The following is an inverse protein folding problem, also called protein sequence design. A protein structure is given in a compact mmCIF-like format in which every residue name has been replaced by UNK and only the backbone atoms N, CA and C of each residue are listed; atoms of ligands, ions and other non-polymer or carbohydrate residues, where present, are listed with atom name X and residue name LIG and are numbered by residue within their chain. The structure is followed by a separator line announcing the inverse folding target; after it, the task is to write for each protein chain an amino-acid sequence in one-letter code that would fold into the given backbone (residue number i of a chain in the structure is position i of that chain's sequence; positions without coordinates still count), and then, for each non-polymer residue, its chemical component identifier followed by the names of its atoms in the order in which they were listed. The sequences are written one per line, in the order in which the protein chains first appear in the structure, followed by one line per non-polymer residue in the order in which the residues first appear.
data_IF_970474308059
#
_entry.id   IF_970474308059
#
_cell.length_a   1.000
_cell.length_b   1.000
_cell.length_c   1.000
_cell.angle_alpha   90.00
_cell.angle_beta   90.00
_cell.angle_gamma   90.00
#
_symmetry.space_group_name_H-M   'P 1'
#
loop_
_entity.id
_entity.type
_entity.pdbx_description
1 polymer ?
#
# COMPACT_ATOMS: atom_id res chain seq x y z
N UNK A 1 3.62 -33.37 -4.53
CA UNK A 1 2.76 -32.07 -5.21
C UNK A 1 3.13 -30.91 -4.27
N UNK A 2 4.54 -30.27 -4.46
CA UNK A 2 4.69 -29.07 -3.74
C UNK A 2 4.79 -27.58 -4.62
N UNK A 3 3.52 -27.13 -4.88
CA UNK A 3 3.79 -25.56 -5.64
C UNK A 3 3.57 -25.11 -4.65
N UNK A 4 3.63 -23.65 -4.44
CA UNK A 4 3.55 -22.92 -3.70
C UNK A 4 3.99 -21.44 -4.05
N UNK A 5 3.58 -20.14 -3.24
CA UNK A 5 4.18 -19.40 -3.23
C UNK A 5 4.71 -18.12 -2.36
N UNK A 6 5.84 -17.60 -2.68
CA UNK A 6 6.30 -16.84 -1.98
C UNK A 6 5.45 -15.33 -2.09
N UNK A 7 4.88 -15.13 -0.29
CA UNK A 7 4.61 -14.12 0.16
C UNK A 7 4.20 -13.64 1.77
N UNK A 8 4.17 -12.26 1.38
CA UNK A 8 3.86 -11.91 2.85
C UNK A 8 2.40 -11.28 3.22
N UNK A 9 1.82 -12.20 4.31
CA UNK A 9 0.37 -11.79 4.65
C UNK A 9 0.30 -10.81 6.50
N UNK A 10 -0.67 -10.25 6.45
CA UNK A 10 -1.08 -10.13 7.54
C UNK A 10 -2.60 -9.90 7.90
N UNK A 11 -3.19 -10.82 9.00
CA UNK A 11 -4.87 -10.40 9.19
C UNK A 11 -4.61 -9.63 10.74
N UNK A 12 -5.11 -8.59 10.70
CA UNK A 12 -5.24 -7.77 12.00
C UNK A 12 -7.10 -7.83 12.45
N UNK A 13 -7.18 -8.16 13.75
CA UNK A 13 -8.58 -8.27 14.60
C UNK A 13 -8.68 -6.89 15.23
N UNK A 14 -9.85 -6.34 15.27
CA UNK A 14 -10.17 -5.28 15.99
C UNK A 14 -11.68 -4.80 15.68
N UNK A 15 -12.42 -4.29 16.31
CA UNK A 15 -13.60 -3.74 16.15
C UNK A 15 -13.46 -2.34 16.03
N UNK A 16 -14.29 -2.05 14.22
CA UNK A 16 -13.82 -0.47 13.74
C UNK A 16 -14.87 0.00 14.55
N UNK A 17 -14.24 1.34 14.72
CA UNK A 17 -15.20 2.54 14.97
C UNK A 17 -15.36 3.31 13.91
N UNK A 18 -15.98 4.56 14.38
CA UNK A 18 -16.16 5.84 12.98
C UNK A 18 -15.79 7.22 13.91
N UNK A 19 -14.65 7.80 13.00
CA UNK A 19 -14.19 8.71 13.33
C UNK A 19 -15.11 10.25 13.15
N UNK A 20 -15.56 10.16 14.26
CA UNK A 20 -16.85 11.67 14.36
C UNK A 20 -16.52 13.18 14.11
N UNK A 21 -15.33 13.44 14.49
CA UNK A 21 -14.61 15.07 15.40
C UNK A 21 -14.27 14.94 13.79
N UNK A 22 -14.75 16.30 13.21
CA UNK A 22 -14.58 16.87 12.28
C UNK A 22 -12.96 17.19 11.97
N UNK A 23 -12.10 17.28 13.21
CA UNK A 23 -10.42 18.06 13.46
C UNK A 23 -10.09 16.85 13.38
N UNK A 24 -10.35 15.81 14.20
CA UNK A 24 -9.42 14.65 14.15
C UNK A 24 -9.47 13.63 12.65
N UNK A 25 -10.73 13.82 11.75
CA UNK A 25 -10.88 13.42 10.83
C UNK A 25 -9.88 13.88 9.66
N UNK A 26 -10.23 15.43 9.94
CA UNK A 26 -8.85 16.40 9.17
C UNK A 26 -7.17 15.98 8.88
N UNK A 27 -6.81 15.85 10.84
CA UNK A 27 -5.67 15.23 11.03
C UNK A 27 -5.56 14.14 10.15
N UNK A 28 -6.38 12.87 10.80
CA UNK A 28 -6.49 11.31 9.59
C UNK A 28 -6.22 11.26 8.62
N UNK A 29 -6.73 12.24 7.88
CA UNK A 29 -6.51 12.41 5.90
C UNK A 29 -5.57 12.22 5.85
N UNK A 30 -4.86 14.12 6.64
CA UNK A 30 -3.50 14.65 6.35
C UNK A 30 -1.96 13.62 6.58
N UNK A 31 -2.53 12.88 7.95
CA UNK A 31 -1.26 11.40 8.11
C UNK A 31 -1.46 10.28 7.24
N UNK A 32 -2.97 10.61 6.22
CA UNK A 32 -2.81 8.90 5.30
C UNK A 32 -2.30 9.61 4.36
N UNK A 33 -2.35 11.02 3.61
CA UNK A 33 -1.38 11.28 2.06
C UNK A 33 -0.48 11.53 2.60
N UNK A 34 0.09 12.42 3.97
CA UNK A 34 1.33 12.48 3.72
C UNK A 34 2.57 11.28 4.50
N UNK A 35 1.84 9.86 4.63
CA UNK A 35 2.20 8.58 4.68
C UNK A 35 2.58 8.05 3.23
N UNK A 36 1.49 8.29 2.21
CA UNK A 36 1.80 8.13 0.75
C UNK A 36 2.74 8.97 -0.05
N UNK A 37 2.69 10.27 -0.09
CA UNK A 37 2.98 11.34 -0.55
C UNK A 37 3.63 12.44 0.39
N UNK A 38 5.06 12.20 0.51
CA UNK A 38 5.58 13.35 1.83
C UNK A 38 5.75 14.91 0.96
N UNK A 39 5.10 15.48 1.96
CA UNK A 39 5.16 17.19 1.37
C UNK A 39 3.74 17.18 0.56
N UNK A 40 3.08 16.21 0.09
CA UNK A 40 1.85 16.76 -1.01
C UNK A 40 1.31 17.52 0.13
N UNK A 41 0.89 17.43 1.14
CA UNK A 41 -0.91 18.24 1.72
C UNK A 41 -0.75 19.78 1.70
N UNK A 42 0.42 19.88 1.85
CA UNK A 42 0.22 21.47 1.82
C UNK A 42 0.04 22.26 0.32
N UNK A 43 0.27 20.99 -0.05
CA UNK A 43 0.99 21.52 -2.13
C UNK A 43 -0.57 21.69 -2.82
N UNK A 44 -1.92 21.09 -2.01
CA UNK A 44 -3.05 21.13 -2.39
C UNK A 44 -3.78 22.42 -2.09
N UNK A 45 -4.71 22.30 -2.86
CA UNK A 45 -5.81 23.27 -2.73
C UNK A 45 -6.18 23.01 -1.26
N UNK A 46 -6.57 24.25 -0.37
CA UNK A 46 -7.37 23.66 1.04
C UNK A 46 -8.79 22.96 1.19
N UNK A 47 -8.48 22.29 2.22
CA UNK A 47 -9.80 21.11 2.29
C UNK A 47 -11.13 22.12 1.99
N UNK A 48 -11.97 21.73 1.92
CA UNK A 48 -13.75 22.92 1.77
C UNK A 48 -14.27 21.63 3.32
N UNK A 49 -15.46 22.28 4.15
CA UNK A 49 -16.00 22.16 5.12
C UNK A 49 -16.94 20.89 4.37
N UNK A 50 -17.31 20.91 3.13
CA UNK A 50 -18.18 19.68 2.82
C UNK A 50 -16.79 18.56 2.17
N UNK A 51 -15.55 18.65 1.71
CA UNK A 51 -15.01 17.57 1.67
C UNK A 51 -14.77 16.44 2.89
N UNK A 52 -14.65 16.90 4.13
CA UNK A 52 -14.52 16.51 5.74
C UNK A 52 -16.10 16.02 5.95
N UNK A 53 -16.97 16.57 5.54
CA UNK A 53 -18.58 15.86 5.77
C UNK A 53 -18.48 14.92 5.18
N UNK A 54 -18.25 15.15 3.86
CA UNK A 54 -18.75 14.13 2.44
C UNK A 54 -18.06 12.51 2.85
N UNK A 55 -16.83 13.37 3.63
CA UNK A 55 -15.58 11.27 4.11
C UNK A 55 -15.99 10.74 4.73
N UNK A 56 -15.86 9.59 5.39
CA UNK A 56 -16.06 8.85 6.41
C UNK A 56 -14.56 8.26 6.62
N UNK A 57 -14.39 8.37 7.90
CA UNK A 57 -12.98 7.97 8.24
C UNK A 57 -13.44 6.56 9.43
N UNK A 58 -12.93 5.31 9.08
CA UNK A 58 -13.16 4.36 9.72
C UNK A 58 -11.16 4.13 10.98
N UNK A 59 -11.59 4.23 11.94
CA UNK A 59 -10.18 3.73 12.66
C UNK A 59 -11.03 2.36 13.22
N UNK A 60 -9.57 1.41 13.22
CA UNK A 60 -9.55 0.20 14.12
C UNK A 60 -8.26 -0.15 15.34
N UNK A 61 -8.58 0.12 16.43
CA UNK A 61 -7.45 -0.60 17.28
C UNK A 61 -7.40 -2.25 17.18
N UNK A 62 -5.43 -2.12 16.63
CA UNK A 62 -5.06 -3.70 16.33
C UNK A 62 -5.20 -4.04 17.51
N UNK A 63 -6.08 -5.22 18.34
CA UNK A 63 -6.55 -5.97 19.54
C UNK A 63 -5.46 -7.66 19.21
N UNK A 64 -5.95 -8.08 17.81
CA UNK A 64 -4.81 -9.24 17.95
C UNK A 64 -4.13 -9.36 16.46
N UNK A 65 -3.06 -9.47 16.12
CA UNK A 65 -2.79 -10.25 14.79
C UNK A 65 -2.17 -11.13 14.50
N UNK A 66 -2.29 -11.77 13.45
CA UNK A 66 -1.58 -12.54 12.73
C UNK A 66 -1.11 -12.51 11.64
N UNK A 67 0.39 -13.20 11.00
CA UNK A 67 1.73 -12.75 10.13
C UNK A 67 1.70 -14.40 9.37
N UNK A 68 2.23 -14.52 8.22
CA UNK A 68 2.29 -15.60 7.02
C UNK A 68 3.50 -15.01 6.87
N UNK A 69 4.35 -15.69 6.72
CA UNK A 69 5.65 -15.23 5.76
C UNK A 69 6.09 -16.50 5.19
N UNK A 70 5.95 -16.64 4.06
CA UNK A 70 6.99 -17.89 3.14
C UNK A 70 8.25 -17.22 1.41
N UNK A 71 9.10 -17.83 1.94
CA UNK A 71 10.40 -17.17 1.14
C UNK A 71 11.03 -18.50 0.43
N UNK A 72 12.18 -18.13 -0.16
CA UNK A 72 13.07 -20.25 -0.38
C UNK A 72 12.27 -20.29 -1.99
N UNK A 73 12.72 -21.61 -2.22
CA UNK A 73 12.80 -22.48 -3.14
C UNK A 73 11.45 -23.92 -2.65
N UNK A 74 11.47 -24.52 -3.82
CA UNK A 74 9.97 -25.90 -3.42
C UNK A 74 11.49 -26.39 -2.75
N UNK A 75 10.28 -27.18 -1.90
CA UNK A 75 11.04 -28.19 -1.08
C UNK A 75 10.45 -29.41 -1.32
N UNK A 76 10.94 -30.31 -2.05
CA UNK A 76 10.73 -31.59 -2.45
C UNK A 76 10.80 -32.87 -1.92
N UNK A 77 10.53 -34.19 -2.32
CA UNK A 77 10.75 -35.06 -1.63
C UNK A 77 12.30 -35.80 -1.95
N UNK A 78 12.78 -36.77 -1.29
CA UNK A 78 14.18 -36.71 -1.99
C UNK A 78 13.98 -37.79 -2.92
N UNK A 79 13.36 -38.48 -2.93
CA UNK A 79 13.20 -38.83 -3.83
C UNK A 79 12.72 -38.51 -5.76
N UNK A 80 12.22 -37.07 -5.53
CA UNK A 80 11.87 -36.25 -6.68
C UNK A 80 13.10 -35.57 -7.12
N UNK A 81 14.57 -35.37 -6.28
CA UNK A 81 15.68 -34.93 -7.01
C UNK A 81 16.53 -35.81 -7.72
N UNK A 82 15.68 -37.29 -7.82
CA UNK A 82 16.25 -37.84 -8.57
C UNK A 82 15.67 -38.27 -10.46
N UNK A 83 14.63 -37.08 -10.61
CA UNK A 83 13.51 -37.05 -11.74
C UNK A 83 14.17 -35.62 -12.73
N UNK A 84 13.83 -36.00 -14.07
CA UNK A 84 14.56 -34.69 -14.57
C UNK A 84 13.86 -34.24 -14.74
N UNK A 85 12.93 -33.21 -13.76
CA UNK A 85 11.91 -32.44 -13.63
C UNK A 85 12.47 -31.09 -13.28
N UNK A 86 11.97 -29.95 -13.88
CA UNK A 86 12.58 -28.52 -13.84
C UNK A 86 11.79 -28.00 -12.29
N UNK A 87 12.72 -27.50 -11.25
CA UNK A 87 12.33 -26.76 -10.53
C UNK A 87 12.43 -25.72 -9.65
N UNK A 88 11.70 -24.81 -9.64
CA UNK A 88 12.32 -23.13 -9.81
C UNK A 88 11.37 -22.16 -8.38
N UNK A 89 11.72 -20.79 -8.60
CA UNK A 89 10.90 -19.89 -8.29
C UNK A 89 10.70 -18.80 -9.58
N UNK A 90 9.78 -18.34 -9.66
CA UNK A 90 9.62 -17.04 -10.58
C UNK A 90 9.10 -16.01 -9.43
N UNK A 91 10.11 -15.02 -9.58
CA UNK A 91 9.90 -14.13 -8.73
C UNK A 91 9.00 -12.56 -9.31
N UNK A 92 7.93 -12.55 -8.86
CA UNK A 92 7.07 -11.31 -8.60
C UNK A 92 7.62 -10.23 -7.91
N UNK A 93 7.40 -9.13 -8.35
CA UNK A 93 7.86 -7.93 -7.86
C UNK A 93 6.85 -6.87 -8.49
N UNK A 94 6.86 -5.82 -7.52
CA UNK A 94 5.81 -4.16 -7.78
C UNK A 94 6.57 -3.67 -8.87
N UNK A 95 6.36 -2.82 -9.58
CA UNK A 95 7.32 -1.97 -10.54
C UNK A 95 6.38 -0.42 -10.34
N UNK A 96 6.88 0.77 -9.58
CA UNK A 96 6.34 1.99 -9.48
C UNK A 96 6.75 2.66 -11.26
N UNK A 97 5.70 2.66 -12.20
CA UNK A 97 6.28 3.20 -13.88
C UNK A 97 6.92 5.24 -13.51
N UNK A 98 7.06 6.03 -14.28
CA UNK A 98 7.33 7.39 -14.11
C UNK A 98 5.86 7.87 -14.50
N UNK A 99 5.46 9.24 -13.50
CA UNK A 99 4.74 9.55 -12.93
C UNK A 99 4.28 10.36 -14.73
N UNK A 100 2.93 9.96 -15.23
CA UNK A 100 2.17 10.39 -16.14
C UNK A 100 1.64 12.20 -15.86
N UNK A 101 1.86 13.28 -16.30
CA UNK A 101 0.88 14.18 -16.57
C UNK A 101 -0.09 14.55 -16.66
N UNK A 102 -1.18 14.90 -16.40
CA UNK A 102 -2.32 14.85 -16.72
C UNK A 102 -2.42 16.08 -17.77
N UNK A 103 -2.83 16.23 -19.20
CA UNK A 103 -2.86 17.15 -20.43
C UNK A 103 -3.69 18.27 -19.47
N UNK A 104 -4.43 18.20 -18.62
CA UNK A 104 -4.99 19.26 -18.16
C UNK A 104 -4.02 20.62 -17.72
N UNK A 105 -2.80 19.79 -17.21
CA UNK A 105 -2.15 20.64 -16.22
C UNK A 105 -1.94 22.12 -16.89
N UNK A 106 -1.83 23.08 -15.75
CA UNK A 106 -1.45 24.58 -16.47
C UNK A 106 -0.16 24.35 -17.15
N UNK A 107 0.13 24.99 -17.93
CA UNK A 107 1.30 25.90 -18.69
C UNK A 107 2.31 25.97 -17.65
N UNK A 108 3.85 25.36 -17.85
CA UNK A 108 4.73 25.48 -16.53
C UNK A 108 4.55 24.68 -15.09
N UNK A 109 3.78 24.17 -15.31
CA UNK A 109 3.41 23.50 -14.02
C UNK A 109 4.05 22.28 -13.85
N UNK A 110 5.45 22.47 -13.33
CA UNK A 110 6.33 21.33 -13.04
C UNK A 110 5.93 19.56 -12.55
N UNK A 111 6.48 18.83 -12.43
CA UNK A 111 6.22 17.44 -12.10
C UNK A 111 6.82 17.65 -10.36
N UNK A 112 6.23 17.99 -9.45
CA UNK A 112 6.65 17.90 -7.81
C UNK A 112 7.08 16.59 -7.54
N UNK A 113 8.47 17.03 -6.91
CA UNK A 113 9.09 16.02 -6.63
C UNK A 113 8.78 14.86 -6.01
N UNK A 114 8.29 15.02 -4.78
CA UNK A 114 7.15 13.44 -4.15
C UNK A 114 6.73 12.94 -5.17
N UNK A 115 6.27 12.93 -6.10
CA UNK A 115 5.55 12.11 -7.24
C UNK A 115 6.36 11.23 -7.43
N UNK A 116 7.94 11.79 -7.97
CA UNK A 116 8.79 10.82 -8.24
C UNK A 116 9.07 9.55 -7.10
N UNK A 117 9.15 10.17 -5.48
CA UNK A 117 9.50 9.01 -4.43
C UNK A 117 8.48 7.80 -3.82
N UNK A 118 7.36 7.77 -4.65
CA UNK A 118 6.26 7.12 -4.44
C UNK A 118 6.95 5.42 -4.05
N UNK A 119 6.17 4.92 -3.54
CA UNK A 119 6.92 3.92 -3.17
C UNK A 119 5.35 2.79 -2.22
N UNK A 120 5.59 1.79 -2.76
CA UNK A 120 4.77 0.63 -2.41
C UNK A 120 5.39 -1.09 -2.95
N UNK A 121 5.01 -1.80 -1.89
CA UNK A 121 5.45 -3.08 -1.90
C UNK A 121 6.57 -3.66 -0.41
#
# INVERSE_FOLDING_TARGET
MHHSVNSRSVMLFGTAHMVEDPDEKRKKLRQFMEGLYPGRYDTLRPDHAQDIKATMVLGMEITEGSAKIRTGGPNDEDDDYALPIWAGVIPLRTEIGAPLADPRNLEGVALPEHATRFKIG
#
